data_IF_373494885661
#
_entry.id   IF_373494885661
#
_cell.length_a   1.000
_cell.length_b   1.000
_cell.length_c   1.000
_cell.angle_alpha   90.00
_cell.angle_beta   90.00
_cell.angle_gamma   90.00
#
_symmetry.space_group_name_H-M   'P 1'
#
loop_
_entity.id
_entity.type
_entity.pdbx_description
1 polymer ?
#
# COMPACT_ATOMS: atom_id res chain seq x y z
N UNK A 1 -23.66 9.47 8.24
CA UNK A 1 -22.61 8.50 8.48
C UNK A 1 -21.08 9.36 8.13
N UNK A 2 -20.49 10.00 8.84
CA UNK A 2 -18.49 10.19 8.58
C UNK A 2 -18.15 9.53 9.32
N UNK A 3 -16.98 8.71 8.55
CA UNK A 3 -16.02 7.91 8.39
C UNK A 3 -14.71 9.26 8.35
N UNK A 4 -13.45 9.54 9.35
CA UNK A 4 -12.56 10.21 8.92
C UNK A 4 -11.27 9.23 9.44
N UNK A 5 -10.68 9.78 8.23
CA UNK A 5 -9.09 9.58 8.02
C UNK A 5 -8.50 10.06 8.58
N UNK A 6 -8.77 11.76 8.54
CA UNK A 6 -7.44 13.01 9.18
C UNK A 6 -7.89 13.19 10.28
N UNK A 7 -7.18 14.40 10.98
CA UNK A 7 -7.58 14.29 12.29
C UNK A 7 -6.86 13.10 13.76
N UNK A 8 -6.54 11.89 12.73
CA UNK A 8 -5.92 11.33 13.58
C UNK A 8 -4.54 10.48 13.48
N UNK A 9 -3.76 10.37 14.56
CA UNK A 9 -2.55 9.84 13.84
C UNK A 9 -2.09 8.93 15.25
N UNK A 10 -1.41 8.29 14.89
CA UNK A 10 -0.93 7.01 15.53
C UNK A 10 0.83 7.39 16.03
N UNK A 11 0.69 7.80 17.41
CA UNK A 11 1.77 8.10 18.38
C UNK A 11 3.06 6.98 18.36
N UNK A 12 2.63 6.06 18.98
CA UNK A 12 3.28 4.77 19.37
C UNK A 12 2.82 3.74 18.94
N UNK A 13 3.40 2.36 18.50
CA UNK A 13 3.08 0.98 18.37
C UNK A 13 4.14 0.21 18.99
N UNK A 14 3.55 -1.27 19.50
CA UNK A 14 4.19 -1.57 20.62
C UNK A 14 3.96 -2.83 20.71
N UNK A 15 4.10 -4.05 20.74
CA UNK A 15 3.88 -5.75 21.23
C UNK A 15 3.16 -5.51 22.40
N UNK A 16 2.39 -5.66 22.67
CA UNK A 16 1.37 -6.14 23.87
C UNK A 16 1.65 -7.49 24.42
N UNK A 17 1.96 -7.99 23.49
CA UNK A 17 2.26 -9.72 23.88
C UNK A 17 2.71 -10.51 22.20
N UNK A 18 2.67 -12.14 22.17
CA UNK A 18 3.15 -12.49 21.12
C UNK A 18 2.42 -12.30 19.64
N UNK A 19 1.15 -11.92 20.04
CA UNK A 19 -0.19 -11.81 19.18
C UNK A 19 -0.94 -10.70 18.95
N UNK A 20 -0.78 -9.43 19.96
CA UNK A 20 -1.36 -8.38 20.64
C UNK A 20 -0.06 -7.31 19.79
N UNK A 21 -1.01 -6.31 19.51
CA UNK A 21 -0.06 -5.27 19.39
C UNK A 21 -0.80 -3.87 20.37
N UNK A 22 -0.26 -2.83 20.99
CA UNK A 22 -0.96 -1.80 21.56
C UNK A 22 -0.64 -0.66 20.57
N UNK A 23 -1.38 0.16 20.36
CA UNK A 23 -1.90 1.71 19.51
C UNK A 23 -1.62 2.46 20.27
N UNK A 24 -1.18 3.12 20.46
CA UNK A 24 -1.29 4.72 21.22
C UNK A 24 -1.38 5.85 20.01
N UNK A 25 -2.59 6.92 20.53
CA UNK A 25 -2.80 7.78 19.35
C UNK A 25 -3.17 8.84 19.67
N UNK A 26 -3.25 9.98 19.10
CA UNK A 26 -3.73 11.44 19.29
C UNK A 26 -4.59 11.54 17.82
N UNK A 27 -5.67 12.13 18.46
CA UNK A 27 -7.03 13.20 17.85
C UNK A 27 -7.12 14.33 17.99
N UNK A 28 -8.01 15.12 16.98
CA UNK A 28 -8.99 16.53 17.37
C UNK A 28 -9.80 16.04 17.41
N UNK A 29 -10.56 15.09 17.21
CA UNK A 29 -11.99 14.78 17.86
C UNK A 29 -12.16 14.02 18.78
N UNK A 30 -12.74 15.12 19.85
CA UNK A 30 -12.98 14.50 20.91
C UNK A 30 -14.49 13.91 21.30
N UNK A 31 -15.24 13.76 20.61
CA UNK A 31 -16.52 13.20 20.62
C UNK A 31 -16.68 12.19 19.39
N UNK A 32 -16.01 11.84 19.32
CA UNK A 32 -15.54 10.19 18.58
C UNK A 32 -15.14 9.15 18.63
N UNK A 33 -15.78 7.77 18.58
CA UNK A 33 -14.88 6.47 18.71
C UNK A 33 -13.87 6.38 17.79
N UNK A 34 -12.90 5.68 17.75
CA UNK A 34 -11.77 5.42 17.31
C UNK A 34 -11.15 4.17 16.71
N UNK A 35 -11.15 3.88 15.48
CA UNK A 35 -11.19 2.23 15.03
C UNK A 35 -9.95 2.18 14.27
N UNK A 36 -9.45 0.84 14.66
CA UNK A 36 -8.06 0.54 13.80
C UNK A 36 -8.12 -0.67 12.78
N UNK A 37 -7.75 -0.12 11.74
CA UNK A 37 -7.86 -1.12 10.50
C UNK A 37 -5.83 -1.91 10.05
N UNK A 38 -6.23 -3.00 9.73
CA UNK A 38 -5.32 -3.55 9.06
C UNK A 38 -5.48 -4.20 7.84
N UNK A 39 -4.64 -3.53 6.81
CA UNK A 39 -5.10 -3.99 5.26
C UNK A 39 -6.78 -3.83 5.12
N UNK A 40 -7.37 -2.50 5.72
CA UNK A 40 -8.65 -2.86 5.43
C UNK A 40 -9.85 -3.41 6.56
N UNK A 41 -8.90 -4.23 7.17
CA UNK A 41 -10.07 -4.72 8.28
C UNK A 41 -9.73 -4.68 9.49
N UNK A 42 -10.77 -4.16 10.12
CA UNK A 42 -11.23 -3.59 11.28
C UNK A 42 -10.95 -4.80 11.98
N UNK A 43 -9.63 -4.22 13.03
CA UNK A 43 -9.42 -5.38 14.08
C UNK A 43 -8.83 -4.85 15.79
N UNK A 44 -9.50 -3.85 15.66
CA UNK A 44 -9.84 -3.05 17.14
C UNK A 44 -10.53 -1.64 16.55
N UNK A 45 -10.73 -1.02 18.13
CA UNK A 45 -11.99 0.10 18.44
C UNK A 45 -11.80 0.29 19.71
N UNK A 46 -12.06 2.10 19.77
CA UNK A 46 -12.28 2.37 21.60
C UNK A 46 -13.88 2.41 21.56
N UNK A 47 -13.83 2.09 23.10
CA UNK A 47 -15.17 1.35 23.75
C UNK A 47 -15.63 2.65 24.09
N UNK A 48 -14.87 3.74 24.47
CA UNK A 48 -15.36 5.31 24.77
C UNK A 48 -14.49 6.39 24.38
N UNK A 49 -15.12 7.33 24.24
CA UNK A 49 -15.15 8.52 23.36
C UNK A 49 -13.58 9.70 23.76
N UNK A 50 -13.15 9.17 25.42
CA UNK A 50 -11.59 9.38 25.81
C UNK A 50 -10.99 8.55 25.91
N UNK A 51 -10.84 7.28 24.82
CA UNK A 51 -9.66 6.59 25.09
C UNK A 51 -8.67 6.99 23.95
N UNK A 52 -7.50 6.65 24.08
CA UNK A 52 -6.00 7.32 23.12
C UNK A 52 -5.42 5.49 22.76
N UNK A 53 -5.97 4.91 23.13
CA UNK A 53 -5.13 3.09 23.18
C UNK A 53 -6.15 2.38 22.78
N UNK A 54 -5.65 1.46 21.20
CA UNK A 54 -6.21 0.21 21.10
C UNK A 54 -5.54 -0.55 21.23
N UNK A 55 -6.22 -1.80 21.72
CA UNK A 55 -5.06 -3.14 22.26
C UNK A 55 -5.77 -4.13 21.03
N UNK A 56 -5.10 -4.96 20.02
CA UNK A 56 -5.88 -5.71 19.04
C UNK A 56 -4.95 -6.71 19.06
N UNK A 57 -5.48 -7.79 18.15
CA UNK A 57 -4.86 -9.15 17.92
C UNK A 57 -4.47 -8.43 16.63
N UNK A 58 -3.06 -9.04 16.40
CA UNK A 58 -2.51 -9.00 15.24
C UNK A 58 -1.81 -10.00 14.73
N UNK A 59 -1.97 -10.61 13.59
CA UNK A 59 -1.19 -12.39 13.41
C UNK A 59 -0.38 -11.89 11.90
N UNK A 60 0.17 -11.12 11.59
CA UNK A 60 0.77 -10.95 10.43
C UNK A 60 1.13 -12.57 10.09
N UNK A 61 0.67 -12.87 8.65
CA UNK A 61 1.85 -14.00 8.04
C UNK A 61 3.23 -12.97 7.30
N UNK A 62 4.08 -14.12 7.58
CA UNK A 62 5.36 -13.88 7.64
C UNK A 62 5.52 -13.61 5.76
N UNK A 63 5.65 -12.38 5.98
CA UNK A 63 6.58 -11.74 4.80
C UNK A 63 5.93 -10.57 4.49
N UNK A 64 4.65 -10.75 4.48
CA UNK A 64 3.37 -9.62 3.95
C UNK A 64 3.32 -8.43 5.02
N UNK A 65 4.03 -7.15 4.32
CA UNK A 65 3.84 -5.90 5.00
C UNK A 65 2.02 -5.32 5.25
N UNK A 66 1.35 -5.17 6.33
CA UNK A 66 0.00 -4.54 6.54
C UNK A 66 0.12 -2.97 6.75
N UNK A 67 -1.02 -2.30 6.49
CA UNK A 67 -0.96 -1.13 6.49
C UNK A 67 -1.80 -1.09 7.22
N UNK A 68 -1.33 -0.31 8.29
CA UNK A 68 -2.44 -0.19 9.57
C UNK A 68 -3.08 1.71 9.42
N UNK A 69 -4.38 1.22 9.48
CA UNK A 69 -5.09 2.56 8.97
C UNK A 69 -5.75 3.15 10.80
N UNK A 70 -6.16 4.10 11.08
CA UNK A 70 -6.43 4.67 12.20
C UNK A 70 -7.80 5.65 11.57
N UNK A 71 -9.31 5.57 12.22
CA UNK A 71 -10.51 6.51 11.99
C UNK A 71 -10.84 6.59 12.98
N UNK A 72 -11.57 7.87 12.62
CA UNK A 72 -12.84 8.64 13.48
C UNK A 72 -13.86 8.16 13.55
N UNK A 73 -15.06 7.47 14.21
CA UNK A 73 -16.49 7.42 14.00
C UNK A 73 -17.46 7.96 14.84
N UNK A 74 -18.64 8.02 14.95
CA UNK A 74 -19.57 8.52 15.16
C UNK A 74 -19.75 7.66 17.02
N UNK A 75 -20.44 8.25 17.70
CA UNK A 75 -20.48 7.96 18.71
C UNK A 75 -21.65 6.25 18.53
N UNK A 76 -21.59 5.19 19.50
CA UNK A 76 -22.06 4.41 18.95
C UNK A 76 -21.47 3.43 17.78
N UNK A 77 -20.90 3.61 16.49
CA UNK A 77 -20.44 3.00 15.58
C UNK A 77 -18.94 2.53 15.65
N UNK A 78 -18.70 1.71 16.92
CA UNK A 78 -17.25 1.72 16.98
C UNK A 78 -17.37 0.15 16.29
N UNK A 79 -17.88 -0.56 16.51
CA UNK A 79 -17.73 -1.62 16.15
C UNK A 79 -18.30 -1.90 14.70
N UNK A 80 -18.47 -0.66 13.65
CA UNK A 80 -19.41 -1.13 12.53
C UNK A 80 -18.11 -0.86 11.42
N UNK A 81 -17.59 -2.44 10.99
CA UNK A 81 -16.85 -1.65 9.79
C UNK A 81 -16.79 -1.18 8.51
N UNK A 82 -15.91 -0.14 8.12
CA UNK A 82 -15.90 0.49 6.68
C UNK A 82 -14.73 0.43 6.53
N UNK A 83 -13.83 -0.77 6.37
CA UNK A 83 -12.76 -0.96 5.71
C UNK A 83 -12.94 -0.76 4.16
N UNK A 84 -14.09 -1.45 3.65
CA UNK A 84 -15.10 -0.63 2.31
C UNK A 84 -14.41 0.14 1.69
N UNK A 85 -14.90 1.48 2.53
CA UNK A 85 -14.42 2.88 2.31
C UNK A 85 -13.43 3.51 1.92
N UNK A 86 -12.45 3.21 2.61
CA UNK A 86 -11.02 3.34 2.67
C UNK A 86 -10.40 2.98 0.96
N UNK A 87 -9.45 3.77 0.58
CA UNK A 87 -8.59 3.07 -0.63
C UNK A 87 -8.02 1.69 -0.66
N UNK A 88 -8.25 1.05 -1.75
CA UNK A 88 -7.08 -0.31 -1.78
C UNK A 88 -5.61 -0.13 -1.69
N UNK A 89 -5.51 -0.23 -0.21
CA UNK A 89 -3.93 0.19 0.05
C UNK A 89 -3.20 -1.32 1.18
N UNK A 90 -2.04 -1.37 0.25
CA UNK A 90 -1.12 -0.64 0.46
C UNK A 90 -0.61 0.20 -1.17
N UNK A 91 -0.54 1.43 -0.79
CA UNK A 91 0.21 2.31 -2.16
C UNK A 91 1.18 2.21 -1.35
N UNK A 92 1.59 0.93 -1.58
CA UNK A 92 3.30 0.33 -1.56
C UNK A 92 4.10 1.40 -2.76
N UNK A 93 4.98 2.28 -2.68
CA UNK A 93 5.65 3.30 -3.56
C UNK A 93 7.25 2.80 -2.64
N UNK A 94 8.15 2.95 -4.25
CA UNK A 94 9.10 2.63 -3.69
C UNK A 94 10.20 3.81 -4.37
N UNK A 95 11.25 4.00 -3.66
CA UNK A 95 11.86 5.03 -4.07
C UNK A 95 13.33 4.41 -5.21
N UNK A 96 13.40 4.08 -6.24
CA UNK A 96 14.56 4.02 -7.04
C UNK A 96 15.41 5.00 -7.05
N UNK A 97 16.98 4.76 -6.27
CA UNK A 97 17.91 5.44 -6.36
C UNK A 97 19.36 4.82 -7.30
N UNK A 98 19.77 5.89 -8.43
CA UNK A 98 20.77 5.70 -8.82
C UNK A 98 22.12 6.89 -8.62
N UNK A 99 22.82 6.56 -9.04
CA UNK A 99 23.96 7.25 -9.00
C UNK A 99 24.64 7.67 -10.89
N UNK A 100 24.45 8.90 -11.26
CA UNK A 100 24.94 9.24 -12.75
C UNK A 100 26.11 9.86 -12.37
N UNK A 101 27.14 9.38 -13.23
CA UNK A 101 28.72 9.32 -13.15
C UNK A 101 29.07 9.56 -14.80
N UNK A 102 29.88 10.77 -15.01
CA UNK A 102 31.05 10.64 -16.01
C UNK A 102 29.77 10.46 -17.46
N UNK A 103 28.73 11.04 -17.53
CA UNK A 103 27.95 10.98 -18.59
C UNK A 103 28.18 12.15 -19.62
N UNK A 104 27.97 12.37 -20.49
CA UNK A 104 28.13 13.33 -22.20
C UNK A 104 27.76 14.42 -21.62
N UNK A 105 28.26 15.48 -22.40
CA UNK A 105 27.62 17.22 -22.07
C UNK A 105 26.18 17.18 -22.87
N UNK A 106 26.25 16.23 -23.68
CA UNK A 106 24.75 16.14 -24.69
C UNK A 106 23.98 15.04 -23.81
N UNK A 107 23.70 15.11 -22.63
CA UNK A 107 22.61 13.99 -21.68
C UNK A 107 21.75 14.91 -21.22
N UNK A 108 20.36 14.90 -21.46
CA UNK A 108 18.95 15.85 -21.60
C UNK A 108 18.57 15.20 -20.45
N UNK A 109 17.99 13.65 -20.40
CA UNK A 109 17.06 13.26 -18.93
C UNK A 109 17.19 12.06 -19.32
N UNK A 110 16.94 10.84 -18.30
CA UNK A 110 16.41 9.69 -17.80
C UNK A 110 14.82 9.21 -18.48
N UNK A 111 15.04 8.36 -19.30
CA UNK A 111 13.76 7.91 -19.39
C UNK A 111 13.56 6.71 -18.75
N UNK A 112 12.39 6.70 -17.67
CA UNK A 112 12.04 5.67 -17.00
C UNK A 112 11.15 4.56 -17.40
N UNK A 113 10.92 3.90 -17.60
CA UNK A 113 9.83 3.05 -18.25
C UNK A 113 9.73 1.95 -17.37
N UNK A 114 8.62 0.98 -17.24
CA UNK A 114 8.67 0.08 -16.01
C UNK A 114 7.55 -1.02 -16.89
N UNK A 115 7.92 -2.51 -16.12
CA UNK A 115 6.50 -3.57 -15.77
C UNK A 115 4.79 -2.80 -16.05
N UNK A 116 3.87 -3.60 -17.22
CA UNK A 116 2.71 -3.05 -16.65
C UNK A 116 1.95 -3.97 -15.85
N UNK A 117 2.52 -5.13 -15.60
CA UNK A 117 2.01 -6.14 -14.46
C UNK A 117 3.05 -6.87 -13.19
N UNK A 118 3.09 -7.21 -12.58
CA UNK A 118 4.12 -8.18 -11.35
C UNK A 118 4.29 -9.31 -12.81
N UNK A 119 5.48 -9.85 -12.38
CA UNK A 119 6.55 -10.31 -13.19
C UNK A 119 6.26 -10.57 -14.80
N UNK A 120 5.90 -9.21 -15.31
CA UNK A 120 6.52 -8.68 -16.62
C UNK A 120 7.77 -7.79 -16.89
N UNK A 121 7.70 -8.02 -18.26
CA UNK A 121 9.37 -7.48 -18.53
C UNK A 121 9.14 -5.99 -18.70
N UNK A 122 9.86 -5.36 -18.81
CA UNK A 122 9.79 -3.88 -18.87
C UNK A 122 9.05 -3.47 -20.00
N UNK A 123 8.03 -2.98 -20.14
CA UNK A 123 7.68 -2.50 -21.56
C UNK A 123 8.19 -1.10 -21.94
N UNK A 124 8.84 -0.59 -23.25
CA UNK A 124 9.45 0.35 -23.52
C UNK A 124 8.96 1.11 -24.12
N UNK A 125 7.43 0.69 -24.05
CA UNK A 125 6.06 2.28 -24.56
C UNK A 125 5.64 2.43 -23.20
N UNK A 126 5.92 2.09 -21.87
CA UNK A 126 5.42 2.22 -20.37
C UNK A 126 6.19 3.06 -19.94
N UNK A 127 6.61 4.20 -20.70
CA UNK A 127 7.31 5.86 -20.58
C UNK A 127 6.25 6.13 -18.61
N UNK A 128 7.43 5.79 -18.04
CA UNK A 128 5.89 6.38 -16.15
C UNK A 128 6.67 7.75 -15.81
N UNK A 129 8.16 8.15 -16.42
CA UNK A 129 9.13 9.39 -15.85
C UNK A 129 9.90 10.01 -17.01
N UNK A 130 10.12 11.65 -17.54
CA UNK A 130 11.55 11.80 -17.95
C UNK A 130 11.79 12.71 -16.98
N UNK A 131 12.77 11.88 -16.45
CA UNK A 131 14.12 13.06 -15.72
C UNK A 131 14.72 13.78 -15.83
N UNK A 132 15.26 14.98 -15.45
CA UNK A 132 15.91 16.22 -16.31
C UNK A 132 17.26 15.42 -15.94
N UNK A 133 18.30 15.72 -16.64
CA UNK A 133 19.45 15.33 -16.11
C UNK A 133 20.39 17.02 -15.56
N UNK A 134 20.83 16.71 -14.31
CA UNK A 134 21.36 18.27 -13.92
C UNK A 134 22.54 18.48 -13.66
N UNK A 135 23.16 17.32 -13.81
CA UNK A 135 24.57 17.13 -13.68
C UNK A 135 24.94 15.20 -13.26
N UNK A 136 26.05 15.38 -12.55
CA UNK A 136 27.16 14.06 -12.41
C UNK A 136 26.07 13.79 -10.71
N UNK A 137 26.14 12.83 -10.16
CA UNK A 137 25.01 12.88 -9.07
C UNK A 137 24.15 12.19 -8.69
N UNK A 138 23.43 11.92 -7.39
CA UNK A 138 22.88 11.01 -7.06
C UNK A 138 21.06 11.57 -7.85
N UNK A 139 20.75 10.54 -8.01
CA UNK A 139 19.03 10.85 -8.57
C UNK A 139 18.04 9.83 -7.64
N UNK A 140 17.15 10.27 -7.71
CA UNK A 140 15.74 9.32 -7.22
C UNK A 140 14.50 9.31 -7.71
N UNK A 141 14.05 8.63 -7.95
CA UNK A 141 12.52 8.80 -8.76
C UNK A 141 11.83 8.07 -7.47
N UNK A 142 10.24 8.19 -7.12
CA UNK A 142 9.28 7.57 -6.15
C UNK A 142 8.55 6.81 -7.68
N UNK A 143 8.46 5.66 -7.23
CA UNK A 143 7.06 4.88 -8.36
C UNK A 143 5.86 5.53 -8.17
N UNK A 144 5.26 5.25 -9.02
CA UNK A 144 3.62 5.12 -8.98
C UNK A 144 3.32 4.25 -7.89
N UNK A 145 1.83 4.12 -7.73
CA UNK A 145 1.86 2.86 -6.94
C UNK A 145 1.94 1.71 -7.87
N UNK A 146 2.37 0.42 -7.45
CA UNK A 146 2.15 -0.50 -7.98
C UNK A 146 1.19 -1.91 -7.19
N UNK A 147 0.72 -1.97 -8.43
CA UNK A 147 -0.70 -2.75 -8.52
C UNK A 147 -0.25 -3.90 -8.40
N UNK A 148 -0.81 -5.39 -7.36
CA UNK A 148 -0.59 -6.57 -7.65
C UNK A 148 0.65 -6.71 -6.87
N UNK A 149 0.88 -8.25 -6.01
CA UNK A 149 2.04 -8.44 -5.39
C UNK A 149 2.97 -9.10 -6.33
N UNK A 150 4.25 -9.04 -6.33
CA UNK A 150 5.41 -9.91 -7.63
C UNK A 150 6.42 -8.83 -7.81
N UNK A 151 7.14 -9.09 -8.96
CA UNK A 151 8.70 -8.52 -9.37
C UNK A 151 8.09 -7.58 -10.04
N UNK A 152 8.37 -6.70 -10.23
CA UNK A 152 7.90 -5.01 -10.92
C UNK A 152 9.20 -4.93 -11.32
N UNK A 153 9.64 -4.96 -12.61
CA UNK A 153 11.09 -4.20 -13.43
C UNK A 153 10.96 -3.05 -14.30
N UNK A 154 12.18 -2.32 -13.96
CA UNK A 154 12.18 -1.01 -14.43
C UNK A 154 13.51 -0.97 -15.21
N UNK A 155 13.49 0.08 -15.97
CA UNK A 155 14.74 0.52 -16.65
C UNK A 155 14.95 2.02 -16.31
N UNK A 156 16.04 2.35 -16.41
CA UNK A 156 16.47 3.69 -16.32
C UNK A 156 17.26 3.97 -17.44
N UNK A 157 16.82 4.61 -19.16
CA UNK A 157 17.51 5.34 -19.93
C UNK A 157 18.04 6.22 -20.21
N UNK A 158 19.57 6.78 -19.98
CA UNK A 158 19.76 7.71 -20.28
C UNK A 158 19.47 8.66 -21.70
N UNK A 159 19.05 9.35 -22.18
CA UNK A 159 19.08 10.13 -23.64
C UNK A 159 19.61 11.58 -23.65
N UNK A 160 20.18 11.13 -24.81
CA UNK A 160 20.90 12.69 -25.02
C UNK A 160 20.14 13.86 -25.86
N UNK A 161 19.92 14.94 -26.46
CA UNK A 161 19.15 16.15 -26.67
C UNK A 161 19.46 16.00 -27.74
N UNK A 162 19.49 14.84 -28.93
CA UNK A 162 19.55 14.55 -30.29
C UNK A 162 18.16 14.19 -31.14
N UNK A 163 17.34 15.31 -31.66
CA UNK A 163 15.96 15.03 -32.24
C UNK A 163 15.86 13.90 -33.17
N UNK A 164 14.21 13.05 -32.90
CA UNK A 164 13.32 13.96 -31.92
C UNK A 164 13.18 13.13 -30.78
N UNK A 165 13.69 12.28 -30.42
CA UNK A 165 13.84 11.67 -28.73
C UNK A 165 15.06 11.36 -28.14
N UNK A 166 15.98 11.55 -28.13
CA UNK A 166 17.57 11.20 -28.14
C UNK A 166 17.53 9.42 -28.50
N UNK A 167 19.19 9.68 -28.71
CA UNK A 167 19.75 8.38 -28.87
C UNK A 167 19.43 7.81 -27.50
N UNK A 168 19.29 6.70 -27.23
CA UNK A 168 19.50 6.17 -25.52
C UNK A 168 20.90 5.63 -25.65
N UNK A 169 21.03 5.67 -24.36
CA UNK A 169 22.55 4.85 -23.48
C UNK A 169 22.07 3.52 -23.24
N UNK A 170 23.70 3.17 -22.54
CA UNK A 170 23.02 2.05 -21.50
C UNK A 170 22.29 2.48 -20.33
N UNK A 171 20.96 1.37 -20.68
CA UNK A 171 20.09 1.63 -19.00
C UNK A 171 20.38 1.01 -18.41
N UNK A 172 19.96 1.13 -17.09
CA UNK A 172 20.32 0.69 -15.75
C UNK A 172 19.03 -0.25 -15.46
N UNK A 173 19.01 -1.18 -15.18
CA UNK A 173 17.92 -2.41 -15.04
C UNK A 173 17.33 -2.22 -13.19
N UNK A 174 16.51 -1.90 -12.96
CA UNK A 174 15.90 -2.01 -11.38
C UNK A 174 14.88 -3.21 -11.25
N UNK A 175 14.87 -4.23 -10.31
CA UNK A 175 13.95 -4.94 -9.88
C UNK A 175 13.41 -4.85 -8.60
N UNK A 176 12.04 -4.53 -8.29
CA UNK A 176 11.32 -4.12 -6.91
C UNK A 176 10.70 -5.43 -7.13
N UNK A 177 10.49 -6.28 -5.55
CA UNK A 177 9.95 -6.84 -4.91
C UNK A 177 8.47 -6.03 -4.49
N UNK A 178 7.13 -6.37 -4.94
CA UNK A 178 6.23 -5.85 -4.26
C UNK A 178 5.44 -7.28 -3.24
N UNK A 179 5.09 -6.75 -1.93
CA UNK A 179 4.27 -7.41 -1.24
C UNK A 179 3.49 -6.69 -0.81
N UNK A 180 2.26 -6.84 -1.31
CA UNK A 180 0.96 -6.48 -1.21
C UNK A 180 -0.40 -7.58 0.08
N UNK A 181 -0.76 -7.03 0.62
CA UNK A 181 -1.32 -7.75 1.31
C UNK A 181 -2.54 -8.27 0.73
N UNK A 182 -3.18 -9.63 0.15
CA UNK A 182 -3.99 -9.96 -0.46
C UNK A 182 -5.26 -9.23 0.04
N UNK A 183 -5.99 -9.50 -1.56
CA UNK A 183 -7.39 -8.71 -1.27
C UNK A 183 -8.30 -8.85 -0.03
N UNK A 184 -9.20 -7.86 0.46
CA UNK A 184 -9.97 -8.55 1.56
C UNK A 184 -10.98 -9.46 0.93
N UNK A 185 -11.61 -10.25 1.86
CA UNK A 185 -12.26 -10.89 1.67
C UNK A 185 -13.56 -10.19 1.28
N UNK A 186 -14.20 -10.89 -0.24
CA UNK A 186 -15.19 -10.29 -0.88
C UNK A 186 -16.60 -10.17 -0.23
N UNK A 187 -16.85 -9.35 -0.10
CA UNK A 187 -18.59 -9.06 0.42
C UNK A 187 -19.40 -9.93 -0.30
N UNK A 188 -20.96 -10.78 0.32
CA UNK A 188 -21.35 -11.59 -0.72
C UNK A 188 -22.67 -10.45 -0.02
N UNK A 189 -24.03 -10.82 -0.91
CA UNK A 189 -25.15 -10.16 -1.08
C UNK A 189 -25.79 -10.05 0.00
N UNK A 190 -25.51 -10.92 1.17
CA UNK A 190 -26.39 -10.51 2.51
C UNK A 190 -25.40 -9.81 3.42
N UNK A 191 -24.31 -9.42 2.90
CA UNK A 191 -23.54 -8.61 3.65
C UNK A 191 -22.35 -9.04 4.49
N UNK A 192 -22.32 -10.63 4.39
CA UNK A 192 -21.22 -11.37 5.59
C UNK A 192 -19.96 -11.51 4.83
N UNK A 193 -19.07 -11.82 4.99
CA UNK A 193 -17.98 -12.28 4.23
C UNK A 193 -17.56 -13.61 4.17
N UNK A 194 -17.89 -14.16 5.40
CA UNK A 194 -17.83 -16.13 5.10
C UNK A 194 -18.96 -16.37 5.39
N UNK A 195 -19.05 -17.56 3.86
CA UNK A 195 -20.15 -18.61 4.05
C UNK A 195 -19.82 -19.64 5.01
N UNK A 196 -20.64 -20.11 5.66
CA UNK A 196 -20.78 -20.82 6.83
C UNK A 196 -21.74 -22.25 6.13
N UNK A 197 -21.23 -23.29 6.29
CA UNK A 197 -22.29 -24.60 5.73
C UNK A 197 -21.82 -25.45 6.89
N UNK A 198 -23.22 -26.28 7.29
CA UNK A 198 -23.09 -27.51 8.26
C UNK A 198 -23.17 -28.71 7.67
N UNK A 199 -22.21 -29.73 7.31
CA UNK A 199 -22.86 -31.32 6.56
C UNK A 199 -22.56 -31.44 7.74
N UNK A 200 -23.04 -32.94 8.31
CA UNK A 200 -22.65 -34.15 8.86
C UNK A 200 -21.93 -33.89 10.24
N UNK A 201 -22.13 -32.68 11.10
CA UNK A 201 -21.09 -32.22 11.47
C UNK A 201 -19.71 -31.80 12.02
N UNK A 202 -19.71 -31.51 10.25
CA UNK A 202 -18.56 -30.90 9.99
C UNK A 202 -19.02 -29.15 9.44
N UNK A 203 -17.97 -28.12 10.12
CA UNK A 203 -18.66 -26.27 9.57
C UNK A 203 -17.50 -26.54 8.80
N UNK A 204 -18.16 -26.20 7.76
CA UNK A 204 -17.16 -25.46 6.36
C UNK A 204 -17.30 -23.90 6.28
N UNK A 205 -16.19 -23.52 6.28
CA UNK A 205 -16.03 -21.85 6.26
C UNK A 205 -15.65 -21.59 4.74
N UNK A 206 -16.71 -20.84 3.91
CA UNK A 206 -15.82 -20.94 2.40
C UNK A 206 -15.81 -18.74 1.94
N UNK A 207 -14.93 -18.93 1.46
CA UNK A 207 -14.88 -17.18 1.24
C UNK A 207 -14.07 -16.85 -0.12
N UNK A 208 -14.59 -16.18 -0.87
CA UNK A 208 -13.54 -15.58 -1.96
C UNK A 208 -12.61 -14.08 -1.80
N UNK A 209 -11.56 -13.96 -2.57
CA UNK A 209 -10.76 -12.11 -2.32
C UNK A 209 -11.44 -11.83 -3.27
N UNK A 210 -11.90 -10.31 -3.08
CA UNK A 210 -12.27 -9.22 -3.74
C UNK A 210 -11.23 -8.74 -4.44
N UNK A 211 -10.96 -9.06 -5.82
CA UNK A 211 -10.04 -8.94 -6.46
C UNK A 211 -10.47 -9.06 -8.07
N UNK A 212 -11.45 -9.54 -8.74
CA UNK A 212 -12.10 -10.13 -9.61
C UNK A 212 -12.19 -8.82 -10.78
N UNK A 213 -11.40 -8.72 -11.77
CA UNK A 213 -10.70 -7.80 -13.04
C UNK A 213 -10.34 -6.61 -12.40
#
# INVERSE_FOLDING_TARGET
>A
MSVLLDGVWIKSIGWSGRRSLLIEFGTIYTDRLHQLYAGRCLIGHTRHIAERRITCQFNPESGTPVTLMLAAVSDGEGSIDYGDKFGRLPANRYVLNWMASFYPADADHFEITGSTEPGGEVDPENVLERLHFTGDGDYSWETPYLDGSGYHKFKITPRDNCEPAGNAGTATEVTVYSLLPPDDVAFQEDGSRFLLSEDSGVVTIDFSYGGGS
#
